data_IF_062707270279
#
_entry.id   IF_062707270279
#
_cell.length_a   1.000
_cell.length_b   1.000
_cell.length_c   1.000
_cell.angle_alpha   90.00
_cell.angle_beta   90.00
_cell.angle_gamma   90.00
#
_symmetry.space_group_name_H-M   'P 1'
#
loop_
_entity.id
_entity.type
_entity.pdbx_description
1 polymer ?
#
# COMPACT_ATOMS: atom_id res chain seq x y z
N UNK A 1 -5.26 17.43 -21.08
CA UNK A 1 -5.93 17.83 -19.87
C UNK A 1 -5.26 19.34 -19.46
N UNK A 2 -5.77 19.91 -18.54
CA UNK A 2 -5.09 21.42 -17.88
C UNK A 2 -3.88 20.80 -17.35
N UNK A 3 -2.57 21.45 -17.36
CA UNK A 3 -1.25 21.49 -16.42
C UNK A 3 -1.93 21.10 -14.89
N UNK A 4 -2.51 22.23 -14.55
CA UNK A 4 -2.86 22.47 -12.82
C UNK A 4 -3.54 20.89 -12.47
N UNK A 5 -4.36 20.04 -13.64
CA UNK A 5 -4.82 19.19 -13.24
C UNK A 5 -4.03 17.88 -13.20
N UNK A 6 -3.33 17.81 -13.75
CA UNK A 6 -2.21 17.03 -14.04
C UNK A 6 -1.48 16.83 -12.84
N UNK A 7 -1.10 18.38 -12.32
CA UNK A 7 0.13 18.53 -11.09
C UNK A 7 -0.78 18.04 -9.84
N UNK A 8 -2.08 17.98 -9.77
CA UNK A 8 -2.93 17.96 -8.66
C UNK A 8 -2.99 16.09 -8.90
N UNK A 9 -3.08 15.51 -9.47
CA UNK A 9 -3.28 14.02 -9.89
C UNK A 9 -1.58 13.73 -9.24
N UNK A 10 -0.76 14.26 -9.74
CA UNK A 10 0.28 13.64 -9.21
C UNK A 10 1.09 14.01 -7.59
N UNK A 11 0.31 15.32 -7.65
CA UNK A 11 0.19 14.96 -5.81
C UNK A 11 -0.53 13.90 -5.26
N UNK A 12 -1.75 13.56 -6.14
CA UNK A 12 -2.30 12.52 -5.10
C UNK A 12 -1.57 11.10 -4.99
N UNK A 13 -0.63 10.89 -6.35
CA UNK A 13 -0.43 9.56 -6.70
C UNK A 13 1.02 9.43 -5.28
N UNK A 14 1.87 10.63 -5.33
CA UNK A 14 2.63 10.86 -3.96
C UNK A 14 2.25 10.33 -2.80
N UNK A 15 0.94 10.69 -2.65
CA UNK A 15 0.26 10.43 -1.47
C UNK A 15 -0.18 8.32 -0.96
N UNK A 16 -0.79 8.37 -2.43
CA UNK A 16 -1.28 7.08 -2.19
C UNK A 16 0.40 5.68 -2.26
N UNK A 17 1.48 6.42 -3.03
CA UNK A 17 2.61 5.69 -2.78
C UNK A 17 2.72 6.15 -1.09
N UNK A 18 3.31 7.05 -1.04
CA UNK A 18 3.38 6.96 0.80
C UNK A 18 2.39 5.85 1.82
N UNK A 19 0.79 5.74 1.48
CA UNK A 19 0.14 4.63 1.94
C UNK A 19 0.73 3.33 1.70
N UNK A 20 0.75 2.97 0.55
CA UNK A 20 1.87 1.89 0.24
C UNK A 20 2.87 1.76 1.01
N UNK A 21 3.94 2.68 1.07
CA UNK A 21 4.64 2.28 1.53
C UNK A 21 4.72 2.23 3.17
N UNK A 22 3.95 3.01 3.70
CA UNK A 22 3.31 2.75 5.56
C UNK A 22 2.55 1.30 5.25
N UNK A 23 1.86 0.71 4.67
CA UNK A 23 1.34 -0.46 4.85
C UNK A 23 2.88 -1.74 4.91
N UNK A 24 3.58 -1.50 3.92
CA UNK A 24 4.98 -2.23 3.68
C UNK A 24 5.50 -2.32 4.79
N UNK A 25 5.51 -1.32 5.61
CA UNK A 25 5.98 -1.04 6.68
C UNK A 25 5.63 -1.70 8.11
N UNK A 26 4.15 -2.05 7.93
CA UNK A 26 3.19 -2.62 9.18
C UNK A 26 3.48 -4.34 8.54
N UNK A 27 3.78 -4.72 7.64
CA UNK A 27 3.87 -6.22 7.10
C UNK A 27 5.21 -6.57 7.86
N UNK A 28 6.00 -5.60 8.00
CA UNK A 28 7.63 -6.29 8.22
C UNK A 28 7.34 -6.04 9.90
N UNK A 29 7.17 -5.27 10.54
CA UNK A 29 6.30 -4.90 11.49
C UNK A 29 5.99 -6.54 12.09
N UNK A 30 4.42 -6.92 11.30
CA UNK A 30 3.98 -7.85 11.77
C UNK A 30 4.87 -8.97 11.73
N UNK A 31 5.61 -9.26 10.96
CA UNK A 31 6.44 -10.05 10.49
C UNK A 31 7.65 -10.96 11.58
N UNK A 32 8.21 -9.44 12.26
CA UNK A 32 8.63 -10.05 13.40
C UNK A 32 8.03 -10.45 14.76
N UNK A 33 6.81 -9.60 14.53
CA UNK A 33 6.54 -10.19 16.14
C UNK A 33 5.72 -12.17 15.41
N UNK A 34 4.95 -12.31 14.83
CA UNK A 34 5.12 -13.55 14.51
C UNK A 34 6.20 -14.10 14.38
N UNK A 35 7.31 -13.66 13.81
CA UNK A 35 8.95 -14.30 14.55
C UNK A 35 8.89 -14.70 16.11
N UNK A 36 8.82 -13.32 16.52
CA UNK A 36 8.88 -13.43 18.28
C UNK A 36 7.88 -14.94 18.64
N UNK A 37 7.01 -14.82 18.30
CA UNK A 37 5.78 -15.84 18.61
C UNK A 37 6.43 -17.64 18.44
N UNK A 38 7.25 -17.88 17.43
CA UNK A 38 8.21 -19.12 17.16
C UNK A 38 8.82 -19.33 18.57
N UNK A 39 9.33 -18.43 18.94
CA UNK A 39 10.12 -18.65 20.27
C UNK A 39 8.87 -18.82 21.58
N UNK A 40 8.08 -18.11 22.13
CA UNK A 40 7.10 -18.42 22.49
C UNK A 40 5.31 -18.58 22.11
N UNK A 41 5.40 -19.39 21.80
CA UNK A 41 3.89 -20.09 20.54
C UNK A 41 3.05 -19.62 21.86
N UNK A 42 1.77 -18.35 21.31
CA UNK A 42 0.25 -18.01 21.68
C UNK A 42 -0.26 -18.30 19.76
N UNK A 43 -1.00 -19.36 20.26
CA UNK A 43 -2.28 -19.63 18.87
C UNK A 43 -2.79 -18.43 18.33
N UNK A 44 -3.36 -17.58 19.93
CA UNK A 44 -5.03 -16.89 19.19
C UNK A 44 -4.09 -15.50 19.22
N UNK A 45 -2.74 -15.22 19.63
CA UNK A 45 -2.05 -14.11 19.26
C UNK A 45 -0.84 -14.33 17.97
N UNK A 46 -0.78 -15.80 17.58
CA UNK A 46 -0.19 -15.55 16.15
C UNK A 46 -1.73 -15.77 15.11
N UNK A 47 -2.77 -15.83 15.03
CA UNK A 47 -4.00 -15.98 14.30
C UNK A 47 -4.10 -14.86 14.12
N UNK A 48 -4.12 -13.99 15.41
CA UNK A 48 -4.49 -12.66 15.26
C UNK A 48 -3.38 -11.54 14.24
N UNK A 49 -2.29 -12.34 14.50
CA UNK A 49 -1.40 -11.55 13.83
C UNK A 49 -0.83 -11.92 12.37
N UNK A 50 -1.41 -13.24 11.74
CA UNK A 50 -1.64 -13.46 10.70
C UNK A 50 -2.90 -12.89 9.59
N UNK A 51 -3.85 -12.47 10.39
CA UNK A 51 -5.37 -12.04 10.20
C UNK A 51 -4.84 -10.24 9.62
N UNK A 52 -3.89 -9.30 10.65
CA UNK A 52 -2.94 -8.17 10.53
C UNK A 52 -2.52 -8.51 9.20
N UNK A 53 -1.52 -9.37 9.02
CA UNK A 53 -0.55 -9.46 8.12
C UNK A 53 -1.64 -9.68 6.64
N UNK A 54 -2.84 -10.27 6.55
CA UNK A 54 -3.06 -10.54 5.08
C UNK A 54 -4.21 -8.90 5.30
N UNK A 55 -4.75 -8.68 5.95
CA UNK A 55 -5.31 -7.28 5.98
C UNK A 55 -4.49 -6.42 5.34
N UNK A 56 -3.13 -6.24 5.92
CA UNK A 56 -2.34 -5.03 5.51
C UNK A 56 -1.49 -5.57 3.74
N UNK A 57 -1.49 -6.67 3.49
CA UNK A 57 -1.52 -7.00 2.25
C UNK A 57 -2.60 -6.88 1.46
N UNK A 58 -3.82 -7.40 1.74
CA UNK A 58 -4.81 -6.83 0.98
C UNK A 58 -5.04 -5.12 0.78
N UNK A 59 -4.40 -4.50 1.54
CA UNK A 59 -4.55 -2.97 1.73
C UNK A 59 -3.21 -2.48 0.72
N UNK A 60 -2.09 -3.21 0.33
CA UNK A 60 -1.64 -2.83 -0.55
C UNK A 60 -1.97 -3.16 -1.94
N UNK A 61 -2.58 -4.30 -2.36
CA UNK A 61 -3.10 -4.59 -3.40
C UNK A 61 -4.07 -3.61 -3.95
N UNK A 62 -4.77 -3.24 -3.21
CA UNK A 62 -6.16 -2.37 -3.31
C UNK A 62 -5.52 -0.92 -3.65
N UNK A 63 -4.17 -0.56 -3.01
CA UNK A 63 -3.76 0.71 -3.35
C UNK A 63 -2.83 0.89 -4.67
N UNK A 64 -2.33 -0.11 -4.61
CA UNK A 64 -1.30 -0.49 -6.40
C UNK A 64 -2.07 -0.34 -7.43
N UNK A 65 -3.58 -0.99 -7.48
CA UNK A 65 -4.50 -1.03 -8.50
C UNK A 65 -5.03 0.27 -8.64
N UNK A 66 -5.09 1.76 -7.40
CA UNK A 66 -5.35 2.70 -7.71
C UNK A 66 -3.97 3.62 -8.23
N UNK A 67 -3.39 3.41 -7.72
CA UNK A 67 -1.76 4.19 -8.23
C UNK A 67 -1.78 3.69 -9.95
N UNK A 68 -1.78 2.58 -10.44
CA UNK A 68 -1.70 2.01 -11.88
C UNK A 68 -2.86 2.71 -12.43
N UNK A 69 -4.08 2.91 -12.12
CA UNK A 69 -4.92 3.48 -12.45
C UNK A 69 -4.63 5.01 -12.90
N UNK A 70 -4.41 5.55 -11.80
CA UNK A 70 -3.66 7.54 -11.33
C UNK A 70 -2.71 7.40 -12.36
N UNK A 71 -1.45 6.44 -12.86
CA UNK A 71 -0.42 6.52 -13.90
C UNK A 71 -1.25 6.64 -14.97
N UNK A 72 -1.67 5.43 -15.62
CA UNK A 72 -2.52 5.25 -16.86
C UNK A 72 -2.88 6.69 -17.29
N UNK A 73 -4.14 7.17 -16.21
CA UNK A 73 -4.56 8.42 -16.39
C UNK A 73 -3.52 9.95 -16.94
N UNK A 74 -2.90 10.00 -16.03
CA UNK A 74 -1.43 10.67 -16.12
C UNK A 74 -0.64 10.65 -17.58
N UNK A 75 -0.23 9.53 -17.45
CA UNK A 75 0.39 9.33 -18.94
C UNK A 75 -0.46 9.55 -20.44
N UNK A 76 -1.63 9.12 -20.66
CA UNK A 76 -2.54 9.09 -21.16
C UNK A 76 -2.83 10.64 -21.59
N UNK A 77 -2.96 11.93 -20.21
CA UNK A 77 -3.16 13.71 -20.56
C UNK A 77 -1.93 14.10 -21.07
N UNK A 78 -0.80 13.66 -20.52
CA UNK A 78 0.46 13.96 -20.87
C UNK A 78 1.04 14.47 -22.06
N UNK A 79 0.44 12.64 -23.14
CA UNK A 79 0.55 12.46 -24.50
C UNK A 79 -0.65 12.92 -25.32
N UNK A 80 -1.59 13.45 -24.91
CA UNK A 80 -2.80 14.47 -25.37
C UNK A 80 -2.34 15.75 -24.89
N UNK A 81 -1.60 16.01 -24.49
CA UNK A 81 -1.09 17.51 -24.14
C UNK A 81 0.02 18.51 -24.83
#
# INVERSE_FOLDING_TARGET
>A
MKQEKIDQLKGILNKLEDVKHTQESVIDKINHVITDLFQNPDKKLEKAMEDAHQKSSDNIDAVSEVIEELEMRINKAENES
#
